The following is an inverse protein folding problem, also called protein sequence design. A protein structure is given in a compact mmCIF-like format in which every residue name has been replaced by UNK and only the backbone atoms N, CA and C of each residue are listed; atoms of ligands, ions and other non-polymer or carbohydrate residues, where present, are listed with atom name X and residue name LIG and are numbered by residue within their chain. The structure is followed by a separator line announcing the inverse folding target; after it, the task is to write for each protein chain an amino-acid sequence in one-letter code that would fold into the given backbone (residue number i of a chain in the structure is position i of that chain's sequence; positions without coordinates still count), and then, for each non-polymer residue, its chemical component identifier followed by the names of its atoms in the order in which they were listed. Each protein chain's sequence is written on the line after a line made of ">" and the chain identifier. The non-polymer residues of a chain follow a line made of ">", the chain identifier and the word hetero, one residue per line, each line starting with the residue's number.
data_IF_254896756269
#
_entry.id   IF_254896756269
#
_cell.length_a   1.000
_cell.length_b   1.000
_cell.length_c   1.000
_cell.angle_alpha   90.00
_cell.angle_beta   90.00
_cell.angle_gamma   90.00
#
_symmetry.space_group_name_H-M   'P 1'
#
loop_
_entity.id
_entity.type
_entity.pdbx_description
1 polymer ?
#
# COMPACT_ATOMS: atom_id res chain seq x y z
N UNK A 1 -8.33 -4.43 10.75
CA UNK A 1 -7.09 -5.39 11.11
C UNK A 1 -6.25 -5.66 11.68
N UNK A 2 -6.21 -6.23 12.77
CA UNK A 2 -5.12 -5.93 13.52
C UNK A 2 -3.67 -7.11 12.66
N UNK A 3 -2.36 -6.59 12.30
CA UNK A 3 -1.52 -7.37 11.60
C UNK A 3 -0.30 -7.67 12.41
N UNK A 4 0.34 -9.03 12.33
CA UNK A 4 0.91 -9.47 13.00
C UNK A 4 2.54 -9.28 12.56
N UNK A 5 3.49 -9.79 12.84
CA UNK A 5 4.78 -9.62 12.44
C UNK A 5 5.32 -10.95 12.22
N UNK A 6 5.64 -11.76 11.03
CA UNK A 6 5.86 -12.74 10.64
C UNK A 6 6.90 -13.44 11.14
N UNK A 7 8.11 -12.61 11.76
CA UNK A 7 9.80 -13.29 12.45
C UNK A 7 9.71 -13.38 13.80
N UNK A 8 8.90 -12.38 14.41
CA UNK A 8 8.82 -12.24 15.58
C UNK A 8 7.45 -12.67 16.60
N UNK A 9 5.90 -12.42 15.63
CA UNK A 9 4.85 -12.82 16.14
C UNK A 9 4.52 -11.90 16.91
N UNK A 10 4.83 -10.67 16.62
CA UNK A 10 4.19 -9.32 17.54
C UNK A 10 3.15 -9.24 16.67
N UNK A 11 1.94 -8.76 17.60
CA UNK A 11 0.91 -8.02 17.02
C UNK A 11 0.75 -7.33 17.14
N UNK A 12 -0.32 -6.17 16.30
CA UNK A 12 -0.40 -4.81 16.67
C UNK A 12 0.98 -3.88 16.97
N UNK A 13 1.97 -4.22 16.29
CA UNK A 13 3.25 -3.06 16.31
C UNK A 13 2.65 -1.98 16.28
N UNK A 14 3.70 -0.57 16.67
CA UNK A 14 3.74 1.01 16.46
C UNK A 14 4.56 0.61 15.65
N UNK A 15 4.57 2.23 14.40
CA UNK A 15 5.86 2.30 13.62
C UNK A 15 5.22 1.94 12.24
N UNK A 16 6.31 1.36 11.71
CA UNK A 16 6.38 0.96 9.99
C UNK A 16 5.79 -0.43 10.49
N UNK A 17 5.21 -0.91 9.19
CA UNK A 17 5.06 -2.27 8.58
C UNK A 17 5.43 -2.24 7.39
N UNK A 18 6.50 -3.26 7.44
CA UNK A 18 7.22 -3.66 5.93
C UNK A 18 6.52 -4.80 5.23
N UNK A 19 5.69 -5.00 4.31
CA UNK A 19 5.03 -5.69 3.90
C UNK A 19 5.76 -6.31 2.16
N UNK A 20 6.19 -7.55 2.10
CA UNK A 20 7.12 -8.03 1.30
C UNK A 20 5.93 -7.83 0.20
N UNK A 21 6.88 -7.49 -1.14
CA UNK A 21 6.31 -7.77 -2.68
C UNK A 21 6.30 -8.73 -3.43
N UNK A 22 6.59 -9.91 -2.87
CA UNK A 22 7.04 -11.19 -3.52
C UNK A 22 6.67 -12.14 -2.76
N UNK A 23 6.79 -12.19 -1.34
CA UNK A 23 6.23 -13.24 -0.58
C UNK A 23 4.46 -12.89 -0.15
N UNK A 24 3.71 -14.11 -0.53
CA UNK A 24 2.17 -13.89 0.12
C UNK A 24 2.31 -13.90 1.30
N UNK A 25 1.15 -12.56 2.31
CA UNK A 25 0.74 -12.34 3.26
C UNK A 25 2.23 -12.20 4.13
N UNK A 26 3.20 -11.49 4.01
CA UNK A 26 4.39 -11.71 4.79
C UNK A 26 4.73 -10.35 5.18
N UNK A 27 5.21 -9.87 6.48
CA UNK A 27 4.94 -8.91 7.33
C UNK A 27 6.15 -8.47 8.34
N UNK A 28 6.84 -7.64 7.77
CA UNK A 28 7.85 -7.35 8.78
C UNK A 28 7.36 -5.78 10.07
N UNK A 29 7.64 -6.04 11.47
CA UNK A 29 7.69 -4.87 11.93
C UNK A 29 9.39 -4.19 11.64
N UNK A 30 9.58 -3.10 12.05
CA UNK A 30 10.36 -1.97 11.92
C UNK A 30 12.01 -3.00 12.68
N UNK A 31 11.73 -3.37 14.02
CA UNK A 31 12.80 -3.80 13.79
C UNK A 31 13.30 -5.29 13.44
N UNK A 32 11.88 -6.21 12.82
CA UNK A 32 12.64 -7.83 12.19
C UNK A 32 13.08 -7.27 10.30
N UNK A 33 12.63 -6.04 9.84
CA UNK A 33 12.89 -5.51 8.88
C UNK A 33 14.71 -4.83 8.83
N UNK A 34 15.16 -4.18 9.72
CA UNK A 34 15.87 -3.81 10.16
C UNK A 34 17.18 -4.75 11.03
N UNK A 35 16.62 -5.57 11.35
CA UNK A 35 17.15 -6.78 11.56
C UNK A 35 17.66 -7.47 10.47
N UNK A 36 17.72 -7.44 9.22
CA UNK A 36 17.03 -8.43 8.34
C UNK A 36 16.69 -9.96 8.03
N UNK A 37 15.73 -9.91 9.21
CA UNK A 37 14.90 -11.59 9.19
C UNK A 37 14.76 -12.10 7.67
N UNK A 38 15.57 -13.45 8.12
CA UNK A 38 14.88 -13.97 6.60
C UNK A 38 14.22 -15.54 7.01
N UNK A 39 13.43 -15.94 5.76
CA UNK A 39 12.98 -17.08 6.38
C UNK A 39 12.60 -17.90 4.94
N UNK A 40 12.62 -19.56 4.80
CA UNK A 40 12.53 -20.44 3.26
C UNK A 40 12.13 -19.91 2.46
N UNK A 41 11.19 -18.39 2.16
CA UNK A 41 10.70 -18.15 1.38
C UNK A 41 10.87 -16.59 1.29
N UNK A 42 11.48 -16.02 2.75
CA UNK A 42 11.68 -14.49 2.20
C UNK A 42 13.69 -14.46 2.24
N UNK A 43 13.95 -13.76 1.30
CA UNK A 43 15.41 -12.84 1.86
C UNK A 43 14.95 -11.26 1.75
N UNK A 44 16.17 -10.52 2.06
CA UNK A 44 16.17 -9.40 1.94
C UNK A 44 16.24 -8.55 1.18
N UNK A 45 16.57 -9.37 0.08
CA UNK A 45 16.46 -8.90 -1.49
C UNK A 45 14.77 -8.95 -1.82
N UNK A 46 14.57 -9.07 -1.35
CA UNK A 46 12.73 -9.41 -1.71
C UNK A 46 12.21 -7.76 -1.34
N UNK A 47 11.69 -7.34 -2.45
CA UNK A 47 11.30 -5.40 -2.37
C UNK A 47 9.90 -5.33 -0.97
N UNK A 48 10.39 -4.33 -0.36
CA UNK A 48 9.05 -4.44 0.88
C UNK A 48 8.74 -3.15 0.25
N UNK A 49 6.88 -3.04 0.39
CA UNK A 49 6.79 -1.66 0.82
C UNK A 49 6.44 -1.51 2.10
N UNK A 50 6.91 -0.12 2.77
CA UNK A 50 6.64 0.48 3.82
C UNK A 50 5.64 1.33 4.20
N UNK A 51 5.03 0.89 5.24
CA UNK A 51 3.15 1.18 5.33
C UNK A 51 3.11 1.54 6.69
N UNK A 52 3.06 2.93 7.03
CA UNK A 52 2.57 3.46 7.93
C UNK A 52 1.41 2.64 8.83
N UNK A 53 1.81 2.18 9.98
CA UNK A 53 0.38 1.59 10.86
C UNK A 53 -0.89 2.70 11.21
N UNK A 54 -1.95 2.18 11.43
CA UNK A 54 -2.91 3.29 11.64
C UNK A 54 -2.64 4.39 12.67
N UNK A 55 -1.84 3.39 13.78
CA UNK A 55 -2.00 4.25 15.55
C UNK A 55 -1.16 5.26 14.98
N UNK A 56 -0.09 4.91 13.91
CA UNK A 56 0.61 6.31 14.30
C UNK A 56 0.49 7.19 12.62
N UNK A 57 -0.49 6.73 11.67
CA UNK A 57 -0.98 8.08 11.12
C UNK A 57 -2.30 8.86 11.83
N UNK A 58 -3.30 8.19 12.86
CA UNK A 58 -3.95 9.11 13.15
C UNK A 58 -3.01 9.77 14.36
N UNK A 59 -1.66 9.58 14.36
CA UNK A 59 -0.79 10.34 15.47
C UNK A 59 -0.26 11.27 14.85
N UNK A 60 0.37 11.45 13.23
CA UNK A 60 1.11 12.17 12.69
C UNK A 60 -0.20 13.31 12.09
N UNK A 61 -1.53 12.61 11.56
CA UNK A 61 -2.36 13.49 10.62
C UNK A 61 -3.14 13.35 11.75
N UNK A 62 -3.40 13.48 12.78
CA UNK A 62 -4.66 14.17 13.36
C UNK A 62 -5.66 13.21 13.05
N UNK A 63 -6.03 11.91 12.61
CA UNK A 63 -6.76 11.45 11.92
C UNK A 63 -8.06 11.85 11.32
N UNK A 64 -7.55 12.71 10.48
CA UNK A 64 -8.17 12.55 9.38
C UNK A 64 -8.04 11.59 8.38
N UNK A 65 -9.22 10.93 7.77
CA UNK A 65 -9.12 10.07 7.27
C UNK A 65 -8.39 9.83 5.28
N UNK A 66 -7.22 9.17 5.84
CA UNK A 66 -7.10 8.88 4.25
C UNK A 66 -7.20 9.61 3.13
N UNK A 67 -7.60 10.72 2.59
CA UNK A 67 -7.07 11.44 1.46
C UNK A 67 -6.33 10.89 0.66
N UNK A 68 -7.22 10.71 -0.54
CA UNK A 68 -6.04 10.17 -1.74
C UNK A 68 -5.20 10.92 -2.57
N UNK A 69 -4.85 11.74 -1.70
CA UNK A 69 -3.82 13.51 -1.98
C UNK A 69 -2.71 13.16 -1.19
N UNK A 70 -2.42 11.78 -0.25
CA UNK A 70 -1.38 12.27 0.58
C UNK A 70 0.26 11.59 -0.32
N UNK A 71 0.80 12.19 -0.26
CA UNK A 71 2.51 11.26 -0.82
C UNK A 71 2.40 10.19 -0.46
N UNK A 72 1.95 8.88 -0.99
CA UNK A 72 2.37 7.66 -1.04
C UNK A 72 3.28 7.83 -1.81
N UNK A 73 4.32 6.82 -1.03
CA UNK A 73 5.76 6.06 -1.67
C UNK A 73 5.48 5.20 -1.92
N UNK A 74 5.22 4.56 -3.60
CA UNK A 74 5.34 3.13 -3.27
C UNK A 74 6.39 2.37 -4.01
N UNK A 75 6.65 1.25 -3.83
CA UNK A 75 7.75 0.72 -3.97
C UNK A 75 7.49 -0.62 -5.45
N UNK A 76 8.48 -0.15 -5.81
CA UNK A 76 8.39 -1.46 -7.56
C UNK A 76 8.72 -2.58 -6.95
N UNK A 77 7.69 -3.34 -7.48
CA UNK A 77 7.86 -4.84 -6.99
C UNK A 77 8.80 -5.70 -7.31
N UNK A 78 9.63 -4.96 -8.83
CA UNK A 78 10.29 -5.43 -9.88
C UNK A 78 12.13 -5.21 -9.54
N UNK A 79 11.88 -4.01 -9.07
CA UNK A 79 13.24 -3.46 -9.26
C UNK A 79 13.61 -3.00 -7.89
N UNK A 80 12.72 -2.99 -6.71
CA UNK A 80 12.72 -1.90 -5.26
C UNK A 80 12.88 -0.90 -5.14
N UNK A 81 13.16 -0.03 -6.31
CA UNK A 81 12.83 1.41 -6.01
C UNK A 81 11.97 1.51 -5.80
N UNK A 82 11.91 2.53 -4.93
CA UNK A 82 10.95 3.45 -4.02
C UNK A 82 10.80 4.83 -4.33
N UNK A 83 9.79 5.79 -3.62
CA UNK A 83 9.91 7.08 -4.52
C UNK A 83 8.57 7.32 -5.19
N UNK A 84 7.73 6.31 -6.62
CA UNK A 84 6.79 6.03 -6.99
C UNK A 84 5.47 6.76 -6.12
N UNK A 85 4.68 7.42 -6.97
CA UNK A 85 3.14 7.65 -7.13
C UNK A 85 2.89 7.18 -7.74
N UNK A 86 1.15 6.70 -7.43
CA UNK A 86 0.49 5.68 -8.79
C UNK A 86 0.78 5.41 -10.08
N UNK A 87 0.72 6.90 -10.79
CA UNK A 87 1.14 7.48 -11.78
C UNK A 87 2.31 7.21 -12.50
N UNK A 88 3.31 7.54 -11.83
CA UNK A 88 4.68 7.21 -12.11
C UNK A 88 5.09 5.80 -11.83
N UNK A 89 4.62 4.74 -11.09
CA UNK A 89 4.93 3.49 -11.17
C UNK A 89 3.90 2.83 -12.55
N UNK A 90 3.18 3.28 -12.58
CA UNK A 90 2.79 2.39 -13.59
C UNK A 90 3.78 2.70 -15.05
N UNK A 91 3.85 4.13 -15.06
CA UNK A 91 4.65 5.03 -16.40
C UNK A 91 6.37 3.64 -15.86
N UNK A 92 6.83 3.62 -14.86
CA UNK A 92 8.38 3.36 -14.82
C UNK A 92 8.04 1.48 -14.76
N UNK A 93 6.80 1.01 -14.73
CA UNK A 93 6.27 -0.31 -15.01
C UNK A 93 6.19 -0.32 -16.37
N UNK A 94 5.25 -0.42 -16.86
CA UNK A 94 5.42 -0.09 -18.58
C UNK A 94 6.86 0.25 -19.27
N UNK A 95 7.76 0.90 -19.02
CA UNK A 95 8.72 1.23 -19.61
C UNK A 95 9.74 0.91 -19.55
N UNK A 96 10.31 0.18 -18.24
CA UNK A 96 11.61 -0.67 -17.56
C UNK A 96 11.27 -1.94 -17.36
N UNK A 97 10.05 -2.36 -17.04
CA UNK A 97 9.56 -4.23 -17.27
C UNK A 97 8.35 -4.50 -17.70
N UNK A 98 8.41 -3.82 -19.24
CA UNK A 98 7.68 -4.42 -20.07
C UNK A 98 7.20 -6.01 -20.50
N UNK A 99 8.96 -6.43 -20.21
CA UNK A 99 8.59 -7.77 -20.80
C UNK A 99 8.65 -9.08 -19.05
N UNK A 100 8.93 -8.46 -17.80
CA UNK A 100 8.74 -9.10 -16.66
C UNK A 100 7.16 -9.26 -16.74
N UNK A 101 6.94 -11.11 -16.85
CA UNK A 101 5.34 -11.34 -15.98
C UNK A 101 5.79 -12.15 -14.38
N UNK A 102 6.13 -11.98 -13.57
CA UNK A 102 6.09 -13.04 -12.46
C UNK A 102 4.74 -12.60 -10.81
N UNK A 103 4.11 -13.34 -10.48
CA UNK A 103 3.47 -12.86 -9.21
C UNK A 103 4.26 -11.67 -8.32
N UNK A 104 3.28 -10.99 -7.98
CA UNK A 104 3.95 -9.53 -7.32
C UNK A 104 2.85 -9.43 -6.38
N UNK A 105 2.93 -9.13 -5.22
CA UNK A 105 1.82 -7.84 -4.63
C UNK A 105 1.71 -7.05 -4.74
N UNK A 106 0.48 -5.80 -5.12
CA UNK A 106 0.60 -4.49 -5.48
C UNK A 106 0.42 -3.73 -4.38
N UNK A 107 1.40 -2.90 -4.37
CA UNK A 107 2.28 -2.11 -3.11
C UNK A 107 1.04 -1.11 -2.81
N UNK A 108 0.17 -0.80 -4.05
CA UNK A 108 -0.86 0.06 -3.81
C UNK A 108 -2.48 -0.50 -2.91
N UNK A 109 -2.61 -1.29 -3.26
CA UNK A 109 -3.43 -2.57 -3.02
C UNK A 109 -3.22 -3.14 -1.29
N UNK A 110 -2.05 -3.67 -0.85
CA UNK A 110 -1.46 -2.98 0.06
C UNK A 110 -1.90 -2.39 1.03
N UNK A 111 -1.23 -0.62 0.48
CA UNK A 111 -1.28 0.50 1.54
C UNK A 111 -2.59 0.76 1.75
N UNK A 112 -4.18 -0.05 1.01
CA UNK A 112 -5.10 0.65 1.01
C UNK A 112 -6.21 -0.30 1.87
N UNK A 113 -6.59 -0.01 3.18
CA UNK A 113 -7.42 -0.91 4.16
C UNK A 113 -8.51 -1.24 3.68
N UNK A 114 -9.23 -0.90 2.89
CA UNK A 114 -10.44 -0.81 2.41
C UNK A 114 -10.43 -1.90 1.14
N UNK A 115 -9.21 -2.59 0.59
CA UNK A 115 -9.25 -3.50 -0.66
C UNK A 115 -8.66 -4.68 0.06
N UNK A 116 -8.23 -5.28 -0.89
CA UNK A 116 -7.49 -6.44 -0.75
C UNK A 116 -5.96 -6.50 -0.91
N UNK A 117 -5.57 -6.64 0.69
CA UNK A 117 -3.74 -6.29 0.85
C UNK A 117 -3.26 -6.89 0.23
N UNK A 118 -3.56 -8.10 0.08
CA UNK A 118 -2.23 -9.18 -0.08
C UNK A 118 -2.76 -9.75 -1.77
N UNK A 119 -3.67 -8.50 -2.43
CA UNK A 119 -3.46 -9.05 -4.23
C UNK A 119 -2.38 -9.36 -5.00
N UNK A 120 -2.44 -10.68 -5.46
CA UNK A 120 -1.62 -11.23 -5.78
C UNK A 120 -1.80 -11.21 -7.64
N UNK A 121 -0.77 -10.83 -8.25
CA UNK A 121 -0.90 -10.19 -10.09
C UNK A 121 0.17 -10.51 -10.90
N UNK A 122 0.07 -11.57 -11.51
CA UNK A 122 1.48 -11.83 -12.70
C UNK A 122 1.48 -10.69 -13.61
N UNK A 123 0.35 -10.25 -14.20
CA UNK A 123 0.21 -8.74 -15.01
C UNK A 123 -0.30 -7.53 -14.36
N UNK A 124 1.03 -7.29 -13.61
CA UNK A 124 1.57 -5.95 -12.68
C UNK A 124 1.17 -4.73 -13.59
N UNK A 125 1.34 -4.83 -14.83
CA UNK A 125 1.08 -3.17 -15.33
C UNK A 125 -0.47 -3.29 -15.57
N UNK A 126 -0.75 -4.50 -16.48
CA UNK A 126 -2.23 -4.38 -16.67
C UNK A 126 -3.31 -4.20 -15.75
N UNK A 127 -2.98 -4.70 -14.88
CA UNK A 127 -3.52 -4.38 -12.88
C UNK A 127 -3.37 -2.87 -12.91
N UNK A 128 -2.49 -2.20 -13.01
CA UNK A 128 -1.73 -0.90 -12.30
C UNK A 128 -3.05 -0.05 -13.31
N UNK A 129 -3.35 -0.05 -15.08
CA UNK A 129 -3.62 0.26 -15.76
C UNK A 129 -5.27 0.67 -15.68
N UNK A 130 -6.14 -0.63 -15.11
CA UNK A 130 -7.29 -1.04 -15.29
C UNK A 130 -7.83 -0.66 -13.82
N UNK A 131 -6.99 -0.61 -12.24
CA UNK A 131 -7.83 -0.26 -10.77
C UNK A 131 -7.03 1.00 -10.64
N UNK A 132 -6.17 1.18 -11.03
CA UNK A 132 -5.07 2.74 -10.32
C UNK A 132 -4.74 3.78 -11.22
N UNK A 133 -4.99 3.15 -12.58
CA UNK A 133 -5.38 4.93 -13.64
C UNK A 133 -6.60 5.60 -13.96
N UNK A 134 -7.49 5.31 -12.97
CA UNK A 134 -8.29 5.28 -13.13
C UNK A 134 -9.44 6.78 -12.87
N UNK A 135 -9.20 8.26 -12.96
CA UNK A 135 -9.13 9.21 -12.45
C UNK A 135 -10.63 9.61 -11.96
N UNK A 136 -11.91 8.54 -12.34
CA UNK A 136 -13.00 8.59 -11.91
C UNK A 136 -12.89 8.13 -10.54
N UNK A 137 -12.17 7.93 -9.72
CA UNK A 137 -11.89 7.53 -8.24
C UNK A 137 -11.53 8.76 -7.47
N UNK A 138 -10.78 10.40 -8.16
CA UNK A 138 -11.41 11.05 -7.92
C UNK A 138 -12.21 12.28 -7.77
N UNK A 139 -13.28 11.91 -9.03
CA UNK A 139 -14.65 12.62 -8.88
C UNK A 139 -15.60 11.79 -7.87
N UNK A 140 -15.25 10.32 -7.25
CA UNK A 140 -16.18 9.87 -6.57
C UNK A 140 -15.85 10.27 -4.90
N UNK A 141 -14.83 10.03 -4.68
CA UNK A 141 -14.10 10.68 -3.59
C UNK A 141 -14.45 12.08 -3.59
N UNK A 142 -14.64 13.28 -4.25
CA UNK A 142 -15.41 14.26 -4.42
C UNK A 142 -16.86 13.97 -4.34
N UNK A 143 -17.64 13.31 -4.65
CA UNK A 143 -19.08 13.09 -4.74
C UNK A 143 -19.59 12.86 -3.11
N UNK A 144 -18.65 11.72 -2.93
CA UNK A 144 -18.95 11.19 -0.92
C UNK A 144 -18.41 12.40 -0.45
N UNK A 145 -17.04 12.92 -0.67
CA UNK A 145 -17.11 13.87 0.62
C UNK A 145 -17.99 14.99 0.19
N UNK A 146 -18.92 15.35 -0.78
CA UNK A 146 -19.65 16.64 -0.34
C UNK A 146 -20.95 16.04 0.04
N UNK A 147 -21.42 14.61 -0.13
CA UNK A 147 -22.39 14.64 0.34
C UNK A 147 -22.36 14.02 1.51
N UNK A 148 -21.09 13.62 2.88
CA UNK A 148 -21.33 13.83 3.72
C UNK A 148 -21.35 15.30 4.35
N UNK A 149 -20.96 16.28 3.73
CA UNK A 149 -20.56 17.88 4.25
C UNK A 149 -22.36 18.05 4.34
N UNK A 150 -22.91 17.48 3.24
CA UNK A 150 -24.34 18.05 2.70
C UNK A 150 -24.87 17.66 4.06
N UNK A 151 -24.88 16.38 4.82
CA UNK A 151 -25.61 15.63 5.63
C UNK A 151 -25.10 16.10 7.16
N UNK A 152 -23.91 16.63 7.34
CA UNK A 152 -23.47 17.36 8.48
C UNK A 152 -24.20 18.76 8.84
N UNK A 153 -24.73 19.43 7.28
CA UNK A 153 -25.21 20.77 7.74
C UNK A 153 -27.25 20.25 8.19
N UNK A 154 -27.53 19.60 7.27
CA UNK A 154 -28.94 19.31 7.57
C UNK A 154 -29.17 18.67 8.98
N UNK A 155 -28.42 18.24 10.17
CA UNK A 155 -28.43 17.85 10.94
C UNK A 155 -28.91 18.44 12.18
N UNK A 156 -29.18 20.05 11.99
CA UNK A 156 -28.86 20.53 13.41
C UNK A 156 -30.57 21.58 13.06
N UNK A 157 -31.94 21.00 12.97
CA UNK A 157 -32.63 21.55 12.76
C UNK A 157 -33.83 20.19 13.38
#
# INVERSE_FOLDING_TARGET
>A
MCVSCDSCLKGNFRGKRYKCLICYDYDLCSVCYEAGSTTTRHTTEHPMQCILTRSDYDLYYGGEAMTGDQPQSFTCPFCGRLGFTEATLHDHVTSEHSDLSYEVVCPICAAIPIGEPNLVTDDFAGHLAMEHRNPSRDLMSFLISFHTLQQNITGLV
#
